data_IF_143973431168
#
_entry.id   IF_143973431168
#
_cell.length_a   1.000
_cell.length_b   1.000
_cell.length_c   1.000
_cell.angle_alpha   90.00
_cell.angle_beta   90.00
_cell.angle_gamma   90.00
#
_symmetry.space_group_name_H-M   'P 1'
#
loop_
_entity.id
_entity.type
_entity.pdbx_description
1 polymer ?
#
# COMPACT_ATOMS: atom_id res chain seq x y z
N UNK A 1 -21.43 20.76 21.20
CA UNK A 1 -22.20 20.81 20.20
C UNK A 1 -22.06 21.96 19.02
N UNK A 2 -21.53 23.01 19.49
CA UNK A 2 -21.26 23.87 18.55
C UNK A 2 -19.62 23.53 18.01
N UNK A 3 -19.08 23.28 18.88
CA UNK A 3 -17.54 22.52 18.57
C UNK A 3 -17.00 21.32 17.36
N UNK A 4 -18.42 20.69 17.05
CA UNK A 4 -18.96 19.57 16.39
C UNK A 4 -18.72 20.39 15.10
N UNK A 5 -18.91 21.34 14.40
CA UNK A 5 -19.02 22.32 13.46
C UNK A 5 -17.68 22.58 12.65
N UNK A 6 -16.44 22.46 13.02
CA UNK A 6 -14.95 22.68 13.05
C UNK A 6 -14.55 21.70 12.55
N UNK A 7 -14.84 20.26 13.08
CA UNK A 7 -13.98 19.17 13.62
C UNK A 7 -14.07 18.26 11.75
N UNK A 8 -13.61 18.23 11.31
CA UNK A 8 -12.86 17.50 9.97
C UNK A 8 -12.33 15.83 10.75
N UNK A 9 -13.20 14.99 10.02
CA UNK A 9 -12.74 13.51 10.24
C UNK A 9 -11.94 13.27 8.36
N UNK A 10 -10.95 12.21 9.01
CA UNK A 10 -9.83 11.86 8.28
C UNK A 10 -9.81 10.68 7.98
N UNK A 11 -9.73 10.48 6.63
CA UNK A 11 -9.24 8.54 6.23
C UNK A 11 -7.88 9.02 5.81
N UNK A 12 -6.93 8.16 6.20
CA UNK A 12 -5.28 7.68 5.98
C UNK A 12 -5.01 6.26 5.75
N UNK A 13 -4.73 6.14 4.25
CA UNK A 13 -4.14 5.17 3.73
C UNK A 13 -2.51 5.76 4.29
N UNK A 14 -2.26 4.55 5.09
CA UNK A 14 -0.73 4.73 5.87
C UNK A 14 -0.23 3.96 4.99
N UNK A 15 0.26 4.02 3.65
CA UNK A 15 0.87 2.68 3.05
C UNK A 15 2.72 3.06 2.66
N UNK A 16 3.05 1.67 2.53
CA UNK A 16 4.64 1.72 2.56
C UNK A 16 5.30 2.54 1.86
N UNK A 17 4.90 2.76 0.69
CA UNK A 17 5.87 3.74 -0.32
C UNK A 17 5.46 4.82 -0.31
N UNK A 18 3.94 5.26 -0.35
CA UNK A 18 2.98 6.40 -0.52
C UNK A 18 2.14 6.60 1.16
N UNK A 19 1.53 7.73 1.53
CA UNK A 19 0.34 8.03 2.26
C UNK A 19 -0.47 9.15 1.53
N UNK A 20 -1.70 8.44 1.68
CA UNK A 20 -2.94 9.63 1.43
C UNK A 20 -3.49 9.82 2.27
N UNK A 21 -4.65 11.23 1.99
CA UNK A 21 -4.93 11.47 3.09
C UNK A 21 -6.27 12.06 2.52
N UNK A 22 -7.76 11.74 3.38
CA UNK A 22 -9.26 12.05 2.90
C UNK A 22 -9.51 13.08 4.19
N UNK A 23 -9.82 13.91 3.78
CA UNK A 23 -11.10 14.70 4.30
C UNK A 23 -12.49 15.05 4.17
N UNK A 24 -13.34 14.24 4.74
CA UNK A 24 -14.61 14.61 4.49
C UNK A 24 -15.23 15.66 4.30
N UNK A 25 -16.16 15.37 3.21
CA UNK A 25 -16.39 16.59 2.48
C UNK A 25 -15.95 17.48 1.82
N UNK A 26 -14.38 16.79 1.28
CA UNK A 26 -13.56 17.57 0.36
C UNK A 26 -12.56 16.40 -0.46
N UNK A 27 -12.92 15.43 -0.01
CA UNK A 27 -12.27 14.22 -1.14
C UNK A 27 -10.61 13.92 -0.59
N UNK A 28 -9.72 13.53 -1.43
CA UNK A 28 -8.82 13.69 -1.36
C UNK A 28 -7.65 14.67 -1.73
N UNK A 29 -6.89 15.08 -0.28
CA UNK A 29 -6.38 15.96 -0.31
C UNK A 29 -4.55 15.85 -0.34
N UNK A 30 -4.02 14.90 0.46
CA UNK A 30 -2.68 14.73 0.18
C UNK A 30 -2.31 13.39 -0.04
N UNK A 31 -1.56 13.09 -1.66
CA UNK A 31 -0.56 12.16 -1.96
C UNK A 31 0.70 12.33 -1.80
N UNK A 32 1.64 11.68 -0.82
CA UNK A 32 3.01 11.56 -0.50
C UNK A 32 3.84 10.73 -0.44
N UNK A 33 4.79 10.43 -0.58
CA UNK A 33 5.72 9.83 0.10
C UNK A 33 6.19 9.48 1.36
N UNK A 34 5.90 8.15 1.25
CA UNK A 34 5.93 7.61 2.95
C UNK A 34 8.01 7.78 3.24
N UNK A 35 8.10 8.68 3.25
CA UNK A 35 9.94 9.30 3.33
C UNK A 35 10.08 10.39 4.85
N UNK A 36 10.86 9.91 5.34
CA UNK A 36 11.37 11.37 6.04
C UNK A 36 12.65 11.53 5.96
N UNK A 37 13.70 12.59 5.61
CA UNK A 37 14.99 12.99 5.76
C UNK A 37 15.35 12.93 7.24
N UNK A 38 16.16 12.83 7.55
CA UNK A 38 16.71 13.08 9.18
C UNK A 38 18.25 13.43 9.29
N UNK A 39 18.81 14.51 9.47
CA UNK A 39 19.98 14.46 10.02
C UNK A 39 20.73 14.06 11.54
N UNK A 40 21.37 12.87 10.88
CA UNK A 40 21.95 12.03 11.91
C UNK A 40 22.80 12.02 13.14
N UNK A 41 23.36 13.67 12.90
CA UNK A 41 24.06 14.27 14.21
C UNK A 41 23.35 14.74 15.37
N UNK A 42 21.86 15.12 14.79
CA UNK A 42 21.32 16.40 15.40
C UNK A 42 19.63 16.07 16.05
N UNK A 43 19.70 14.35 14.66
CA UNK A 43 17.77 13.66 14.93
C UNK A 43 17.25 14.58 14.71
N UNK A 44 17.03 16.21 14.02
CA UNK A 44 16.61 16.68 13.17
C UNK A 44 15.89 16.07 12.30
N UNK A 45 14.25 16.25 12.19
CA UNK A 45 13.62 15.93 10.64
C UNK A 45 13.66 17.27 9.35
N UNK A 46 14.50 16.94 8.21
CA UNK A 46 14.81 18.03 6.97
C UNK A 46 13.88 18.16 6.39
N UNK A 47 13.26 16.84 6.02
CA UNK A 47 12.45 16.74 4.88
C UNK A 47 11.59 15.70 4.94
N UNK A 48 9.70 15.92 4.78
CA UNK A 48 9.15 14.43 4.73
C UNK A 48 8.17 14.98 3.39
N UNK A 49 8.16 13.50 3.29
CA UNK A 49 7.12 13.53 1.86
C UNK A 49 8.13 13.57 0.26
N UNK A 50 7.64 14.42 -0.75
CA UNK A 50 7.80 14.64 -1.73
C UNK A 50 9.41 15.66 -1.58
N UNK A 51 9.91 16.30 -0.75
CA UNK A 51 10.98 17.02 -0.56
C UNK A 51 12.22 15.89 0.01
N UNK A 52 11.92 15.18 0.84
CA UNK A 52 12.60 13.75 1.17
C UNK A 52 12.98 13.01 0.00
N UNK A 53 11.90 12.45 -0.61
CA UNK A 53 11.81 11.66 -2.07
C UNK A 53 13.02 11.83 -2.99
N UNK A 54 13.27 13.61 -3.06
CA UNK A 54 14.34 14.35 -3.82
C UNK A 54 15.51 13.73 -3.48
N UNK A 55 15.50 13.74 -2.26
CA UNK A 55 16.92 13.20 -1.37
C UNK A 55 17.40 11.56 -2.08
N UNK A 56 16.61 10.69 -2.03
CA UNK A 56 17.03 9.88 -2.09
C UNK A 56 18.40 9.20 -3.07
N UNK A 57 19.08 8.30 -2.72
CA UNK A 57 20.46 7.90 -3.55
C UNK A 57 21.11 9.54 -4.00
N UNK A 58 21.29 10.88 -2.94
CA UNK A 58 21.89 12.01 -3.38
C UNK A 58 22.20 12.28 -2.14
N UNK A 59 21.49 12.19 -0.80
CA UNK A 59 21.80 12.67 0.31
C UNK A 59 23.04 12.32 0.71
N UNK A 60 24.09 13.68 1.61
CA UNK A 60 25.10 13.33 2.05
C UNK A 60 25.74 11.73 3.20
N UNK A 61 26.29 11.77 3.78
CA UNK A 61 26.08 10.23 4.73
C UNK A 61 25.89 10.91 6.34
N UNK A 62 25.55 12.14 6.22
CA UNK A 62 24.92 12.81 7.82
C UNK A 62 23.81 12.94 7.68
N UNK A 63 22.82 12.67 6.94
CA UNK A 63 21.37 12.23 5.96
C UNK A 63 21.07 11.29 5.49
N UNK A 64 19.77 10.42 6.96
CA UNK A 64 19.30 9.27 6.71
C UNK A 64 17.66 9.49 5.80
N UNK A 65 17.35 8.80 4.56
CA UNK A 65 16.26 8.96 4.45
C UNK A 65 16.06 7.60 4.76
N UNK A 66 15.01 7.76 5.68
CA UNK A 66 13.66 6.59 6.40
C UNK A 66 12.68 6.43 5.84
N UNK A 67 12.15 4.89 5.86
CA UNK A 67 10.77 4.35 5.26
C UNK A 67 9.83 4.05 6.66
N UNK A 68 9.42 5.08 7.51
CA UNK A 68 8.93 4.25 8.75
C UNK A 68 8.20 3.36 9.01
N UNK A 69 7.50 3.07 7.72
CA UNK A 69 6.53 1.70 7.42
C UNK A 69 7.87 0.77 6.38
N UNK A 70 7.29 -0.52 7.00
CA UNK A 70 8.25 -1.74 6.05
C UNK A 70 7.14 -3.05 6.46
N UNK A 71 6.63 -3.08 5.46
CA UNK A 71 5.68 -4.22 5.22
C UNK A 71 4.21 -3.81 5.90
N UNK A 72 3.84 -2.67 5.73
CA UNK A 72 2.97 -2.24 5.97
C UNK A 72 2.92 -2.25 7.96
N UNK A 73 4.09 -2.75 8.65
CA UNK A 73 4.07 -2.30 9.85
C UNK A 73 4.75 -0.76 10.37
N UNK A 74 4.67 -0.27 11.68
CA UNK A 74 5.62 0.57 12.01
C UNK A 74 6.99 -0.20 12.35
N UNK A 75 7.75 0.60 11.57
CA UNK A 75 9.41 0.31 11.95
C UNK A 75 10.37 1.36 12.62
N UNK A 76 9.68 2.90 12.78
CA UNK A 76 10.37 3.93 13.53
C UNK A 76 8.54 4.24 13.46
N UNK A 77 8.55 4.12 15.12
CA UNK A 77 7.17 4.87 15.91
C UNK A 77 7.56 6.32 15.69
N UNK A 78 8.75 6.97 16.42
CA UNK A 78 8.37 8.36 16.66
C UNK A 78 8.88 9.11 14.80
N UNK A 79 9.07 8.66 14.32
CA UNK A 79 9.29 9.11 12.50
C UNK A 79 7.55 9.17 12.15
N UNK A 80 7.37 7.72 12.14
CA UNK A 80 5.54 7.72 12.01
C UNK A 80 4.79 8.55 12.79
N UNK A 81 5.03 8.62 13.91
CA UNK A 81 4.29 10.06 14.94
C UNK A 81 4.12 11.25 14.03
N UNK A 82 5.75 11.98 13.59
CA UNK A 82 6.24 12.99 13.34
C UNK A 82 5.51 12.70 11.41
N UNK A 83 5.07 12.04 10.68
CA UNK A 83 4.64 11.77 9.34
C UNK A 83 3.02 12.06 9.86
N UNK A 84 2.22 11.18 10.55
CA UNK A 84 1.04 12.08 11.15
C UNK A 84 0.70 13.34 11.43
N UNK A 85 1.64 14.04 12.41
CA UNK A 85 1.34 15.52 12.20
C UNK A 85 1.78 16.42 11.52
N UNK A 86 2.84 16.07 10.65
CA UNK A 86 2.59 16.41 9.20
C UNK A 86 1.93 16.40 8.27
N UNK A 87 1.00 15.61 8.13
CA UNK A 87 -0.52 14.93 7.56
C UNK A 87 -1.39 15.72 8.14
N UNK A 88 -1.48 16.12 9.70
CA UNK A 88 -2.55 16.81 10.46
C UNK A 88 -2.21 18.26 10.33
N UNK A 89 -1.34 18.82 10.00
CA UNK A 89 -0.25 20.07 9.98
C UNK A 89 -1.23 20.74 8.79
N UNK A 90 -1.16 19.41 7.26
CA UNK A 90 -1.46 20.24 5.83
C UNK A 90 -2.82 19.84 6.24
N UNK A 91 -3.64 19.63 6.66
CA UNK A 91 -5.02 19.37 6.67
C UNK A 91 -5.99 20.53 7.47
N UNK A 92 -5.03 21.25 8.25
CA UNK A 92 -5.62 22.21 8.81
C UNK A 92 -4.42 23.53 8.92
N UNK A 93 -4.53 24.80 8.37
CA UNK A 93 -4.25 25.98 7.99
C UNK A 93 -3.79 26.61 9.14
N UNK A 94 -5.05 26.23 10.10
CA UNK A 94 -5.20 26.97 11.48
C UNK A 94 -4.91 26.17 12.90
N UNK A 95 -3.56 27.01 13.46
CA UNK A 95 -3.05 26.16 15.08
C UNK A 95 -4.18 25.72 15.99
N UNK A 96 -5.59 25.64 15.48
CA UNK A 96 -6.34 25.98 17.12
C UNK A 96 -7.01 24.40 17.15
N UNK A 97 -7.06 23.61 16.37
CA UNK A 97 -7.99 22.50 16.61
C UNK A 97 -7.64 20.87 16.65
N UNK A 98 -7.17 20.41 17.48
CA UNK A 98 -6.93 18.93 18.03
C UNK A 98 -7.29 18.15 18.29
N UNK A 99 -9.30 17.98 17.47
CA UNK A 99 -10.06 17.05 17.40
C UNK A 99 -10.49 16.21 16.03
N UNK A 100 -10.25 15.66 15.38
CA UNK A 100 -10.19 15.20 14.54
C UNK A 100 -10.09 13.66 14.48
N UNK A 101 -11.40 13.12 14.35
CA UNK A 101 -11.56 11.60 14.52
C UNK A 101 -10.51 11.27 13.28
N UNK A 102 -10.06 9.79 13.15
CA UNK A 102 -8.82 9.30 12.33
C UNK A 102 -9.50 8.05 11.91
N UNK A 103 -9.70 7.56 10.48
CA UNK A 103 -9.93 6.08 9.57
C UNK A 103 -8.81 5.89 9.22
N UNK A 104 -7.53 4.85 9.61
CA UNK A 104 -6.57 4.56 9.20
C UNK A 104 -6.64 3.02 8.63
N UNK A 105 -6.18 2.99 7.30
CA UNK A 105 -5.86 1.68 6.55
C UNK A 105 -4.57 1.04 7.19
N UNK A 106 -5.25 -0.27 7.47
CA UNK A 106 -3.80 -1.10 8.39
C UNK A 106 -3.77 -2.89 7.70
N UNK A 107 -3.25 -3.62 7.60
CA UNK A 107 -2.61 -5.10 6.63
C UNK A 107 -3.58 -5.66 7.83
N UNK A 108 -4.36 -7.06 7.29
CA UNK A 108 -5.34 -7.99 7.76
C UNK A 108 -4.17 -8.45 9.19
N UNK A 109 -3.36 -9.14 9.03
CA UNK A 109 -2.47 -9.94 9.51
C UNK A 109 -1.46 -8.78 10.97
N UNK A 110 -1.75 -7.62 11.19
CA UNK A 110 -1.34 -6.93 12.22
C UNK A 110 -1.18 -7.86 14.17
N UNK A 111 -0.01 -7.95 14.31
CA UNK A 111 -0.41 -8.24 15.88
C UNK A 111 -1.08 -7.02 17.00
N UNK A 112 -1.69 -7.33 17.71
CA UNK A 112 -2.33 -5.75 18.79
C UNK A 112 -1.67 -5.35 19.17
N UNK A 113 0.01 -5.23 19.04
CA UNK A 113 0.78 -4.67 19.53
C UNK A 113 1.16 -3.53 18.21
N UNK A 114 0.92 -3.94 16.99
CA UNK A 114 1.24 -3.81 15.92
C UNK A 114 -0.11 -2.35 15.52
N UNK A 115 -0.94 -3.11 15.86
CA UNK A 115 -2.17 -2.39 15.51
C UNK A 115 -2.42 -0.92 16.59
N UNK A 116 -2.17 -1.35 17.99
CA UNK A 116 -2.31 -0.57 19.63
C UNK A 116 -1.20 0.56 18.71
N UNK A 117 0.23 0.52 18.14
CA UNK A 117 1.20 1.15 17.65
C UNK A 117 1.19 2.33 16.69
N UNK A 118 0.05 1.86 15.79
CA UNK A 118 -0.95 2.55 14.90
C UNK A 118 -1.74 3.89 15.19
N UNK A 119 -2.76 3.44 16.29
CA UNK A 119 -3.68 3.87 16.70
C UNK A 119 -2.64 5.30 17.73
N UNK A 120 -1.73 4.80 18.82
CA UNK A 120 -1.09 5.44 19.25
C UNK A 120 -0.36 6.49 18.93
N UNK A 121 0.49 6.30 17.81
CA UNK A 121 1.01 7.27 16.74
C UNK A 121 0.30 8.49 16.36
N UNK A 122 -1.03 8.28 16.07
CA UNK A 122 -1.97 8.80 15.28
C UNK A 122 -2.74 9.76 16.73
N UNK A 123 -2.90 9.54 18.35
CA UNK A 123 -3.49 9.82 18.80
C UNK A 123 -2.59 11.01 19.74
N UNK A 124 -1.20 10.71 19.67
CA UNK A 124 0.20 11.71 19.90
C UNK A 124 0.67 12.43 18.66
N UNK A 125 -0.03 11.93 17.73
CA UNK A 125 0.36 13.19 16.58
C UNK A 125 -0.87 14.33 16.93
N UNK A 126 -1.59 14.35 17.41
CA UNK A 126 -2.59 15.06 18.01
C UNK A 126 -4.13 14.51 17.16
N UNK A 127 -4.50 13.25 17.22
CA UNK A 127 -6.28 12.65 16.41
C UNK A 127 -6.62 12.77 17.84
N UNK A 128 -8.03 12.99 17.79
CA UNK A 128 -8.38 12.75 19.17
C UNK A 128 -9.24 11.30 19.68
N UNK A 129 -9.69 10.77 17.84
CA UNK A 129 -9.75 9.14 18.53
C UNK A 129 -9.12 8.69 16.97
N UNK A 130 -8.83 7.44 16.69
CA UNK A 130 -8.04 6.74 15.90
C UNK A 130 -9.00 5.40 15.98
N UNK A 131 -9.28 5.15 14.60
CA UNK A 131 -10.04 4.18 13.90
C UNK A 131 -9.36 3.14 13.14
N UNK A 132 -9.43 1.86 13.05
CA UNK A 132 -8.26 0.94 12.15
C UNK A 132 -9.27 0.53 11.36
N UNK A 133 -8.98 0.44 10.12
CA UNK A 133 -10.24 -0.57 9.20
C UNK A 133 -9.24 -1.28 8.43
N UNK A 134 -9.36 -2.99 7.95
CA UNK A 134 -8.23 -3.81 7.46
C UNK A 134 -8.40 -2.89 5.82
N UNK A 135 -7.21 -2.81 5.47
CA UNK A 135 -7.02 -2.39 4.22
C UNK A 135 -7.32 -3.47 2.78
N UNK A 136 -8.00 -4.53 3.08
CA UNK A 136 -8.54 -4.77 2.12
C UNK A 136 -10.32 -4.97 2.08
N UNK A 137 -10.49 -4.15 3.22
CA UNK A 137 -11.99 -3.55 3.35
C UNK A 137 -12.50 -2.17 2.62
N UNK A 138 -11.30 -1.58 3.31
CA UNK A 138 -11.76 -0.18 2.58
C UNK A 138 -10.72 -0.28 1.32
N UNK A 139 -10.07 -1.30 0.95
CA UNK A 139 -9.86 -1.44 -1.16
C UNK A 139 -10.76 -1.51 -1.70
N UNK A 140 -11.69 -2.62 -0.60
CA UNK A 140 -13.27 -3.51 -1.69
C UNK A 140 -14.20 -2.30 -1.60
N UNK A 141 -14.32 -1.40 -0.22
CA UNK A 141 -15.30 -0.16 -0.30
C UNK A 141 -14.88 0.91 -1.24
N UNK A 142 -13.26 1.21 -1.05
CA UNK A 142 -13.35 2.33 -2.15
C UNK A 142 -13.24 1.44 -3.74
N UNK A 143 -13.16 0.20 -4.45
CA UNK A 143 -13.55 -0.26 -5.39
C UNK A 143 -14.99 -0.05 -5.95
N UNK A 144 -16.29 -0.13 -4.50
CA UNK A 144 -17.87 0.06 -4.91
C UNK A 144 -17.89 -1.28 -5.37
N UNK A 145 -16.93 -2.60 -4.55
CA UNK A 145 -17.63 -3.64 -4.50
C UNK A 145 -18.64 -4.17 -4.02
N UNK A 146 -19.80 -4.75 -3.73
CA UNK A 146 -20.86 -5.26 -3.07
C UNK A 146 -20.20 -6.08 -1.48
N UNK A 147 -19.25 -5.24 -1.04
CA UNK A 147 -18.95 -6.10 0.57
C UNK A 147 -20.05 -6.09 1.83
N UNK A 148 -21.10 -5.71 1.45
CA UNK A 148 -22.16 -5.17 2.77
C UNK A 148 -23.23 -6.67 2.43
N UNK A 149 -22.92 -7.38 1.40
CA UNK A 149 -24.06 -8.14 0.45
C UNK A 149 -23.21 -9.44 1.27
N UNK A 150 -24.28 -10.71 1.38
CA UNK A 150 -24.20 -12.21 1.42
C UNK A 150 -23.52 -12.53 0.85
N UNK A 151 -22.74 -11.82 -0.70
CA UNK A 151 -21.83 -12.76 -1.52
C UNK A 151 -20.14 -12.58 -1.47
N UNK A 152 -19.56 -13.32 -2.13
CA UNK A 152 -18.19 -12.76 -2.25
C UNK A 152 -17.60 -11.64 -2.96
N UNK A 153 -17.18 -10.82 -2.53
CA UNK A 153 -15.98 -10.24 -3.30
C UNK A 153 -14.88 -10.06 -3.14
N UNK A 154 -13.75 -10.74 -4.26
CA UNK A 154 -12.35 -10.96 -3.76
C UNK A 154 -11.91 -9.88 -4.18
N UNK A 155 -10.99 -9.35 -3.28
CA UNK A 155 -9.50 -8.07 -3.85
C UNK A 155 -8.01 -8.71 -3.30
N UNK A 156 -7.53 -8.07 -4.42
CA UNK A 156 -6.08 -8.05 -4.41
C UNK A 156 -5.38 -6.60 -4.44
N UNK A 157 -5.27 -5.96 -3.47
CA UNK A 157 -4.30 -5.45 -3.17
C UNK A 157 -2.76 -5.15 -3.09
N UNK A 158 -2.46 -4.53 -4.07
CA UNK A 158 -0.65 -5.02 -4.57
C UNK A 158 0.00 -3.08 -4.29
N UNK A 159 0.71 -3.14 -2.84
CA UNK A 159 1.05 -2.39 -2.37
C UNK A 159 2.63 -1.56 -2.46
N UNK A 160 3.09 -1.06 -2.18
CA UNK A 160 4.43 -1.14 -2.00
C UNK A 160 5.25 -1.95 -1.22
N UNK A 161 4.81 -2.44 -0.31
CA UNK A 161 5.53 -3.76 1.07
C UNK A 161 4.48 -4.63 0.86
N UNK A 162 3.80 -4.64 0.64
CA UNK A 162 2.81 -6.10 0.74
C UNK A 162 1.83 -5.82 -0.36
N UNK A 163 1.80 -7.46 -0.80
CA UNK A 163 0.38 -7.56 -1.43
C UNK A 163 -0.84 -8.57 -0.63
N UNK A 164 -2.13 -7.45 0.49
CA UNK A 164 -2.81 -7.90 0.40
C UNK A 164 -4.52 -9.10 -0.20
N UNK A 165 -4.37 -10.26 -0.20
CA UNK A 165 -5.34 -10.79 -0.39
C UNK A 165 -6.15 -11.38 0.19
N UNK A 166 -7.83 -10.99 -0.39
CA UNK A 166 -8.81 -11.10 0.67
C UNK A 166 -10.01 -11.74 -0.29
N UNK A 167 -10.92 -12.20 0.37
CA UNK A 167 -12.69 -12.73 0.29
C UNK A 167 -12.98 -12.00 1.41
N UNK A 168 -14.15 -10.72 1.10
CA UNK A 168 -15.11 -10.39 2.20
C UNK A 168 -16.23 -10.55 1.75
N UNK A 169 -17.46 -10.61 2.87
CA UNK A 169 -18.97 -10.72 2.60
C UNK A 169 -19.13 -10.32 3.96
N UNK A 170 -20.45 -9.69 4.08
CA UNK A 170 -21.27 -9.05 4.91
C UNK A 170 -20.31 -8.30 5.91
N UNK A 171 -19.28 -7.28 5.47
CA UNK A 171 -18.72 -6.15 5.91
C UNK A 171 -17.50 -6.64 6.41
N UNK A 172 -17.14 -8.01 6.45
CA UNK A 172 -16.01 -8.73 6.76
C UNK A 172 -14.84 -9.56 6.23
N UNK A 173 -13.79 -9.84 6.74
CA UNK A 173 -12.83 -10.70 5.77
C UNK A 173 -13.17 -12.09 6.43
N UNK A 174 -13.86 -13.36 5.20
CA UNK A 174 -13.47 -14.10 5.05
C UNK A 174 -13.09 -15.15 5.67
N UNK A 175 -11.78 -14.79 4.71
CA UNK A 175 -10.59 -15.06 4.18
C UNK A 175 -9.33 -14.06 3.58
N UNK A 176 -8.38 -14.23 4.38
CA UNK A 176 -6.81 -13.29 3.40
C UNK A 176 -5.68 -13.99 3.88
N UNK A 177 -4.95 -13.47 3.16
CA UNK A 177 -3.60 -13.73 3.22
C UNK A 177 -2.86 -12.97 2.74
N UNK A 178 -1.65 -12.23 3.51
CA UNK A 178 -0.68 -11.12 3.18
C UNK A 178 0.60 -11.93 3.21
N UNK A 179 1.56 -11.15 1.55
CA UNK A 179 2.96 -11.12 1.47
C UNK A 179 3.16 -10.13 1.53
N UNK A 180 4.50 -10.59 1.94
CA UNK A 180 5.86 -9.07 1.99
C UNK A 180 6.04 -9.37 0.41
N UNK A 181 5.55 -9.34 -0.50
CA UNK A 181 6.16 -9.53 -2.12
C UNK A 181 4.93 -8.05 -2.73
N UNK A 182 5.48 -7.19 -3.07
CA UNK A 182 4.96 -6.12 -3.79
C UNK A 182 5.98 -5.35 -4.27
N UNK A 183 5.53 -3.92 -4.78
CA UNK A 183 6.51 -3.11 -5.60
C UNK A 183 7.88 -3.14 -5.10
N UNK A 184 8.62 -3.00 -4.07
CA UNK A 184 9.44 -2.90 -2.89
C UNK A 184 10.79 -3.76 -3.16
N UNK A 185 9.87 -5.23 -3.46
CA UNK A 185 10.43 -6.51 -3.63
C UNK A 185 10.79 -6.46 -5.04
N UNK A 186 10.03 -6.34 -5.82
CA UNK A 186 10.18 -6.26 -7.34
C UNK A 186 11.19 -5.15 -7.86
N UNK A 187 11.48 -3.90 -7.06
CA UNK A 187 12.71 -3.10 -7.57
C UNK A 187 13.85 -3.80 -6.70
N UNK A 188 13.85 -4.62 -5.77
CA UNK A 188 15.23 -5.42 -5.33
C UNK A 188 15.14 -6.45 -6.34
N UNK A 189 14.47 -7.46 -6.88
CA UNK A 189 14.54 -8.02 -8.28
C UNK A 189 15.52 -7.40 -9.29
N UNK A 190 14.96 -6.31 -9.69
CA UNK A 190 14.97 -5.97 -10.43
C UNK A 190 16.84 -5.00 -10.31
N UNK A 191 16.96 -4.61 -9.57
CA UNK A 191 18.56 -4.38 -9.35
C UNK A 191 19.29 -5.24 -8.82
N UNK A 192 19.05 -6.57 -8.27
CA UNK A 192 19.88 -7.82 -8.26
C UNK A 192 20.22 -8.35 -9.65
N UNK A 193 19.12 -8.41 -10.50
CA UNK A 193 18.92 -8.53 -11.45
C UNK A 193 19.76 -7.88 -12.97
N UNK A 194 19.62 -6.64 -12.61
CA UNK A 194 20.88 -5.63 -13.07
C UNK A 194 22.32 -5.93 -12.81
N UNK A 195 22.30 -6.07 -11.53
CA UNK A 195 23.70 -6.50 -10.57
C UNK A 195 24.44 -8.02 -11.43
N UNK A 196 24.00 -8.60 -11.79
CA UNK A 196 23.73 -10.24 -11.49
C UNK A 196 24.10 -10.48 -13.32
N UNK A 197 23.29 -10.04 -14.70
CA UNK A 197 23.43 -10.24 -15.94
C UNK A 197 24.60 -8.89 -16.33
N UNK A 198 24.18 -7.95 -15.82
CA UNK A 198 24.99 -6.64 -16.23
C UNK A 198 26.44 -6.14 -15.46
N UNK A 199 26.54 -6.96 -14.44
CA UNK A 199 27.46 -6.65 -13.38
C UNK A 199 27.81 -5.10 -13.64
N UNK A 200 26.66 -4.22 -13.21
CA UNK A 200 26.16 -3.21 -12.83
C UNK A 200 25.73 -2.57 -11.69
N UNK A 201 25.67 -2.43 -11.10
CA UNK A 201 25.21 -1.67 -10.00
C UNK A 201 24.04 -0.25 -9.71
N UNK A 202 22.99 -0.63 -9.56
CA UNK A 202 22.10 0.72 -9.72
C UNK A 202 21.09 0.80 -8.23
N UNK A 203 20.73 1.96 -8.59
CA UNK A 203 19.87 2.15 -7.15
C UNK A 203 18.30 2.31 -7.52
N UNK A 204 17.83 1.99 -6.06
CA UNK A 204 16.16 1.92 -6.22
C UNK A 204 15.07 2.80 -6.97
N UNK A 205 15.69 3.95 -7.35
CA UNK A 205 15.00 5.05 -7.98
C UNK A 205 14.93 4.54 -9.41
N UNK A 206 15.92 3.75 -10.15
CA UNK A 206 16.81 3.53 -11.29
C UNK A 206 15.75 2.03 -11.39
N UNK A 207 15.63 1.25 -10.33
CA UNK A 207 15.24 -0.07 -10.74
C UNK A 207 13.25 0.43 -10.77
N UNK A 208 13.16 0.96 -9.94
CA UNK A 208 11.32 2.00 -9.95
C UNK A 208 11.07 2.26 -11.20
N UNK A 209 12.04 3.31 -11.92
CA UNK A 209 11.74 3.46 -13.08
C UNK A 209 11.80 2.53 -14.29
N UNK A 210 13.00 1.75 -14.48
CA UNK A 210 12.84 0.30 -15.24
C UNK A 210 11.19 -0.75 -15.23
N UNK A 211 11.02 -0.73 -13.70
CA UNK A 211 9.78 -1.29 -13.17
C UNK A 211 8.46 -0.73 -14.29
N UNK A 212 8.52 0.76 -13.94
CA UNK A 212 7.01 1.72 -14.41
C UNK A 212 7.07 1.91 -15.70
N UNK A 213 8.50 1.80 -17.04
CA UNK A 213 8.67 2.29 -17.87
C UNK A 213 7.94 0.78 -19.17
N UNK A 214 9.34 -0.45 -18.77
CA UNK A 214 9.44 -1.18 -19.57
C UNK A 214 8.99 -3.08 -18.88
N UNK A 215 8.61 -2.46 -17.25
CA UNK A 215 8.12 -4.18 -16.87
C UNK A 215 6.54 -4.71 -17.01
N UNK A 216 6.94 -5.82 -17.17
CA UNK A 216 5.17 -6.52 -17.39
C UNK A 216 4.97 -7.68 -17.10
N UNK A 217 4.27 -7.98 -16.65
CA UNK A 217 3.98 -9.73 -16.15
C UNK A 217 3.87 -10.76 -17.06
N UNK A 218 3.51 -10.41 -18.11
CA UNK A 218 3.29 -11.20 -19.45
C UNK A 218 4.44 -10.83 -20.63
N UNK A 219 4.58 -11.84 -21.91
CA UNK A 219 5.22 -11.16 -23.05
C UNK A 219 4.40 -10.03 -23.34
N UNK A 220 5.14 -8.64 -24.21
CA UNK A 220 4.01 -7.91 -24.53
C UNK A 220 4.86 -8.02 -26.19
N UNK A 221 3.78 -7.57 -27.05
CA UNK A 221 4.10 -6.71 -28.72
C UNK A 221 5.26 -5.71 -29.07
N UNK A 222 5.36 -4.93 -28.35
CA UNK A 222 6.00 -3.93 -28.01
C UNK A 222 7.46 -4.02 -27.52
N UNK A 223 8.58 -4.02 -28.24
CA UNK A 223 9.72 -4.52 -27.83
C UNK A 223 10.23 -3.13 -26.80
N UNK A 224 10.15 -2.58 -25.55
CA UNK A 224 9.96 -1.67 -24.60
C UNK A 224 11.47 -1.71 -24.61
N UNK A 225 12.59 -0.92 -24.86
CA UNK A 225 13.40 -0.85 -24.23
C UNK A 225 13.56 1.03 -23.04
N UNK A 226 14.78 0.63 -22.37
CA UNK A 226 15.61 1.98 -21.88
C UNK A 226 17.36 1.51 -21.81
N UNK A 227 18.13 2.96 -21.73
CA UNK A 227 19.35 3.11 -21.42
C UNK A 227 19.54 3.54 -19.62
N UNK A 228 20.18 2.72 -18.96
CA UNK A 228 20.28 3.26 -17.51
C UNK A 228 21.88 3.62 -17.54
N UNK A 229 22.06 3.98 -16.38
CA UNK A 229 23.37 4.79 -15.88
C UNK A 229 23.89 3.97 -14.60
N UNK A 230 24.72 3.56 -14.11
CA UNK A 230 24.85 2.96 -12.93
C UNK A 230 26.56 2.77 -12.79
N UNK A 231 27.25 2.37 -11.69
CA UNK A 231 28.25 1.84 -11.37
C UNK A 231 28.81 0.47 -11.70
N UNK A 232 29.76 0.46 -12.81
CA UNK A 232 30.68 -0.77 -13.40
C UNK A 232 31.07 -1.32 -12.06
N UNK A 233 31.25 -3.04 -11.80
CA UNK A 233 31.89 -3.75 -11.09
C UNK A 233 32.91 -4.04 -11.15
N UNK A 234 33.27 -3.97 -11.86
CA UNK A 234 35.00 -4.39 -12.69
C UNK A 234 35.54 -2.93 -12.58
N UNK A 235 35.41 -2.23 -12.87
CA UNK A 235 35.71 -0.40 -13.11
C UNK A 235 35.71 0.10 -11.60
N UNK A 236 34.41 -0.55 -11.65
CA UNK A 236 34.23 0.81 -10.46
C UNK A 236 33.84 2.78 -10.84
N UNK A 237 33.51 2.56 -12.46
CA UNK A 237 33.21 4.02 -13.31
C UNK A 237 32.14 3.18 -13.52
N UNK A 238 31.28 5.09 -13.88
CA UNK A 238 30.38 5.05 -14.37
C UNK A 238 30.35 4.54 -16.09
N UNK A 239 29.13 3.67 -15.92
CA UNK A 239 29.08 2.46 -17.13
C UNK A 239 27.42 2.66 -17.70
N UNK A 240 27.16 3.01 -19.09
CA UNK A 240 25.35 2.63 -19.49
C UNK A 240 24.79 1.42 -20.10
N UNK A 241 23.93 0.87 -20.15
CA UNK A 241 23.26 -0.59 -20.74
C UNK A 241 22.20 -0.21 -21.35
N UNK A 242 21.76 -1.08 -22.61
CA UNK A 242 20.42 -1.04 -22.98
C UNK A 242 19.88 -2.30 -21.59
N UNK A 243 18.51 -1.85 -20.87
CA UNK A 243 17.93 -3.03 -20.75
C UNK A 243 16.64 -3.10 -21.29
N UNK A 244 15.88 -4.25 -21.60
CA UNK A 244 15.18 -4.59 -22.44
C UNK A 244 13.61 -4.95 -21.24
N UNK A 245 12.46 -4.79 -21.81
CA UNK A 245 10.99 -5.18 -21.20
C UNK A 245 11.14 -7.04 -20.99
N UNK A 246 12.01 -7.64 -21.44
CA UNK A 246 12.10 -9.26 -21.30
C UNK A 246 12.99 -9.21 -20.17
N UNK A 247 13.97 -8.81 -19.86
CA UNK A 247 15.02 -8.50 -18.82
C UNK A 247 14.38 -8.35 -17.43
N UNK A 248 13.59 -7.27 -17.53
CA UNK A 248 12.39 -7.10 -16.46
C UNK A 248 11.66 -8.16 -15.82
N UNK A 249 11.15 -8.37 -17.01
CA UNK A 249 9.78 -9.62 -16.52
C UNK A 249 10.61 -10.79 -16.33
N UNK A 250 11.87 -10.76 -16.75
CA UNK A 250 12.52 -12.17 -16.35
C UNK A 250 12.91 -11.97 -14.85
N UNK A 251 13.68 -10.90 -14.32
CA UNK A 251 13.29 -10.39 -13.05
C UNK A 251 12.53 -10.77 -11.82
N UNK A 252 11.56 -10.40 -12.31
CA UNK A 252 10.33 -10.26 -11.39
C UNK A 252 9.90 -11.23 -11.44
N UNK A 253 9.51 -12.38 -12.18
CA UNK A 253 9.20 -13.69 -12.46
C UNK A 253 8.48 -14.71 -11.83
N UNK A 254 9.73 -14.72 -10.36
CA UNK A 254 9.54 -15.41 -9.56
C UNK A 254 8.53 -14.96 -8.45
N UNK A 255 8.55 -13.35 -8.27
CA UNK A 255 8.20 -12.80 -6.86
C UNK A 255 6.17 -12.96 -7.69
N UNK A 256 5.91 -12.49 -8.82
CA UNK A 256 4.77 -12.88 -9.34
C UNK A 256 4.25 -14.03 -9.06
N UNK A 257 5.01 -14.87 -9.89
CA UNK A 257 3.98 -16.19 -9.63
C UNK A 257 4.09 -16.33 -7.95
N UNK A 258 5.08 -15.97 -7.00
CA UNK A 258 4.53 -15.82 -5.60
C UNK A 258 3.11 -15.46 -5.47
N UNK A 259 2.49 -14.51 -5.95
CA UNK A 259 1.97 -13.60 -5.61
C UNK A 259 0.58 -14.36 -6.09
N UNK A 260 0.55 -15.08 -7.68
CA UNK A 260 -0.36 -15.87 -8.64
C UNK A 260 -1.00 -17.18 -7.37
N UNK A 261 0.22 -18.04 -6.95
CA UNK A 261 0.09 -18.78 -6.31
C UNK A 261 -1.05 -18.62 -5.07
N UNK A 262 -0.73 -17.45 -4.36
CA UNK A 262 -1.51 -16.85 -3.33
C UNK A 262 -3.18 -16.91 -3.62
N UNK A 263 -2.93 -16.40 -4.50
CA UNK A 263 -4.35 -15.91 -4.79
C UNK A 263 -4.84 -17.37 -4.86
N UNK A 264 -4.14 -18.48 -5.69
CA UNK A 264 -4.63 -20.12 -6.07
C UNK A 264 -5.12 -20.42 -4.29
N UNK A 265 -4.23 -20.42 -3.52
CA UNK A 265 -4.36 -20.75 -2.27
C UNK A 265 -5.37 -20.27 -1.23
N UNK A 266 -5.68 -18.71 -1.53
CA UNK A 266 -7.06 -18.17 -0.89
C UNK A 266 -7.95 -18.53 -1.66
N UNK A 267 -8.40 -19.02 -2.56
CA UNK A 267 -9.39 -19.31 -3.40
C UNK A 267 -9.99 -20.69 -2.78
N UNK A 268 -8.58 -21.76 -3.01
CA UNK A 268 -8.66 -23.27 -2.27
C UNK A 268 -9.19 -23.46 -0.79
N UNK A 269 -8.83 -22.17 -0.15
CA UNK A 269 -9.27 -22.51 1.45
C UNK A 269 -10.60 -21.79 1.65
N UNK A 270 -11.32 -20.85 0.93
CA UNK A 270 -12.41 -20.44 0.66
C UNK A 270 -13.80 -21.26 1.07
N UNK A 271 -14.57 -20.69 1.60
CA UNK A 271 -15.95 -21.50 1.58
C UNK A 271 -16.36 -22.15 -0.10
N UNK A 272 -16.70 -23.36 0.12
CA UNK A 272 -17.25 -23.72 -1.35
C UNK A 272 -18.50 -22.66 -1.65
N UNK A 273 -19.24 -22.16 -0.75
CA UNK A 273 -20.60 -21.37 -1.08
C UNK A 273 -20.00 -19.91 -1.68
N UNK A 274 -19.31 -19.54 -1.15
CA UNK A 274 -18.73 -17.93 -1.80
C UNK A 274 -17.13 -18.22 -2.81
N UNK A 275 -16.79 -19.74 -3.52
CA UNK A 275 -16.30 -19.69 -4.29
C UNK A 275 -16.80 -19.41 -5.71
N UNK A 276 -18.80 -19.94 -5.87
CA UNK A 276 -18.90 -19.55 -7.30
C UNK A 276 -19.28 -17.82 -7.10
N UNK A 277 -19.84 -17.46 -6.30
CA UNK A 277 -19.14 -15.97 -6.35
C UNK A 277 -18.32 -15.35 -7.28
N UNK A 278 -17.11 -16.12 -6.08
CA UNK A 278 -15.36 -15.50 -7.16
C UNK A 278 -15.76 -15.63 -8.65
N UNK A 279 -16.04 -17.02 -8.81
CA UNK A 279 -16.16 -17.47 -10.83
C UNK A 279 -17.10 -16.69 -11.35
N UNK A 280 -18.01 -16.32 -10.81
CA UNK A 280 -19.25 -15.10 -11.32
C UNK A 280 -18.70 -13.92 -11.26
N UNK A 281 -17.81 -13.17 -10.27
CA UNK A 281 -17.70 -11.50 -10.11
C UNK A 281 -16.40 -11.74 -10.63
N UNK A 282 -15.78 -12.59 -10.31
CA UNK A 282 -14.27 -12.12 -11.14
C UNK A 282 -13.54 -11.37 -9.71
N UNK A 283 -12.11 -11.39 -9.72
CA UNK A 283 -10.53 -11.05 -9.06
C UNK A 283 -10.86 -9.24 -9.24
N UNK A 284 -10.89 -8.86 -8.31
CA UNK A 284 -11.08 -7.43 -8.20
C UNK A 284 -9.01 -6.85 -7.69
N UNK A 285 -8.39 -6.22 -8.53
CA UNK A 285 -7.01 -5.79 -8.66
C UNK A 285 -6.96 -4.26 -7.69
N UNK A 286 -6.42 -4.00 -7.13
CA UNK A 286 -5.31 -2.54 -6.95
C UNK A 286 -4.42 -1.90 -6.42
N UNK A 287 -3.68 -1.07 -5.76
CA UNK A 287 -2.72 -0.66 -5.47
C UNK A 287 -1.68 -0.32 -6.53
N UNK A 288 -0.74 0.22 -6.55
CA UNK A 288 0.16 0.79 -6.84
C UNK A 288 0.89 -0.01 -8.11
N UNK A 289 1.05 -1.52 -7.33
CA UNK A 289 1.83 -2.54 -7.74
C UNK A 289 0.66 -3.32 -9.24
N UNK A 290 -0.71 -3.51 -8.91
CA UNK A 290 -1.84 -3.99 -9.60
C UNK A 290 -1.22 -3.34 -11.13
N UNK A 291 -0.78 -1.95 -10.92
CA UNK A 291 -0.81 -1.54 -12.81
C UNK A 291 0.59 -1.96 -13.51
N UNK A 292 1.15 -3.03 -12.96
CA UNK A 292 2.16 -3.23 -13.72
C UNK A 292 1.74 -4.24 -15.39
N UNK A 293 2.05 -4.09 -16.07
CA UNK A 293 1.36 -4.28 -17.58
C UNK A 293 1.11 -5.66 -17.72
N UNK A 294 0.03 -6.19 -17.97
CA UNK A 294 -0.52 -7.44 -18.10
C UNK A 294 -0.81 -8.00 -16.29
N UNK A 295 -0.57 -7.81 -15.26
CA UNK A 295 -0.66 -8.18 -14.23
C UNK A 295 -2.18 -8.92 -13.98
N UNK A 296 -3.32 -8.30 -14.75
CA UNK A 296 -4.21 -8.71 -14.86
C UNK A 296 -4.38 -10.31 -15.59
N UNK A 297 -4.07 -10.19 -17.03
CA UNK A 297 -4.26 -10.88 -18.11
C UNK A 297 -3.01 -12.55 -17.45
N UNK A 298 -1.78 -12.11 -16.48
CA UNK A 298 -0.95 -13.03 -16.04
C UNK A 298 -1.88 -13.88 -14.72
N UNK A 299 -3.14 -12.91 -14.02
CA UNK A 299 -3.84 -13.59 -12.98
C UNK A 299 -4.87 -14.44 -13.73
N UNK A 300 -5.61 -13.75 -14.83
CA UNK A 300 -6.78 -14.55 -15.24
C UNK A 300 -6.77 -16.22 -15.88
N UNK A 301 -5.15 -15.89 -16.66
CA UNK A 301 -4.70 -16.85 -17.02
C UNK A 301 -4.06 -17.86 -16.29
N UNK A 302 -3.84 -17.87 -14.90
CA UNK A 302 -3.57 -18.75 -14.26
C UNK A 302 -4.18 -19.24 -13.67
N UNK A 303 -5.26 -18.73 -13.49
CA UNK A 303 -6.68 -18.96 -12.28
C UNK A 303 -7.45 -18.99 -12.86
N UNK A 304 -7.81 -19.00 -14.47
CA UNK A 304 -9.07 -19.43 -14.84
C UNK A 304 -10.65 -18.56 -14.85
N UNK A 305 -10.25 -17.44 -13.73
CA UNK A 305 -11.26 -16.84 -13.05
C UNK A 305 -11.13 -15.28 -13.86
N UNK A 306 -12.44 -14.31 -14.36
CA UNK A 306 -11.41 -12.96 -14.40
C UNK A 306 -11.21 -12.40 -13.84
N UNK A 307 -10.13 -11.51 -14.10
CA UNK A 307 -9.39 -10.50 -13.09
C UNK A 307 -9.17 -9.18 -13.96
N UNK A 308 -9.75 -8.10 -13.08
CA UNK A 308 -9.71 -6.75 -13.38
C UNK A 308 -9.20 -5.57 -12.43
N UNK A 309 -8.26 -5.05 -12.81
CA UNK A 309 -7.43 -3.95 -12.32
C UNK A 309 -8.62 -2.73 -12.02
N UNK A 310 -9.05 -2.48 -11.09
CA UNK A 310 -9.94 -1.50 -10.59
C UNK A 310 -10.11 0.04 -11.11
N UNK A 311 -10.96 0.72 -11.77
CA UNK A 311 -10.86 2.52 -11.88
C UNK A 311 -10.09 2.82 -10.53
N UNK A 312 -9.08 3.92 -10.28
CA UNK A 312 -7.99 4.51 -9.71
C UNK A 312 -7.46 3.54 -8.66
N UNK A 313 -6.59 2.51 -9.15
CA UNK A 313 -6.24 1.70 -8.10
C UNK A 313 -5.64 2.01 -7.16
N UNK A 314 -4.56 3.00 -7.19
CA UNK A 314 -3.68 3.64 -6.01
C UNK A 314 -4.58 4.50 -5.56
N UNK A 315 -5.61 4.71 -5.53
CA UNK A 315 -6.59 5.74 -4.07
C UNK A 315 -7.32 4.79 -3.52
N UNK A 316 -8.08 3.49 -4.00
CA UNK A 316 -8.85 2.76 -3.40
C UNK A 316 -9.03 2.30 -1.81
N UNK A 317 -8.04 2.35 -1.00
CA UNK A 317 -7.84 2.21 -0.09
C UNK A 317 -8.27 3.13 0.95
N UNK A 318 -7.66 4.73 0.38
CA UNK A 318 -7.89 6.25 1.24
C UNK A 318 -8.99 6.17 0.64
N UNK A 319 -9.97 6.11 -0.48
CA UNK A 319 -11.22 6.12 -0.64
C UNK A 319 -12.32 5.76 0.22
N UNK A 320 -12.19 3.95 0.57
CA UNK A 320 -12.68 3.51 1.32
C UNK A 320 -12.30 4.24 2.99
N UNK A 321 -11.79 4.50 3.11
CA UNK A 321 -11.23 5.04 4.49
C UNK A 321 -11.83 6.25 4.37
N UNK A 322 -12.22 6.73 3.43
CA UNK A 322 -12.94 7.91 3.56
C UNK A 322 -14.80 8.16 3.39
N UNK A 323 -15.24 6.76 2.78
CA UNK A 323 -16.61 6.42 2.71
C UNK A 323 -17.06 6.25 4.13
N UNK A 324 -16.28 5.86 4.88
CA UNK A 324 -16.08 5.42 6.53
C UNK A 324 -16.18 6.31 7.11
N UNK A 325 -14.74 7.58 6.73
CA UNK A 325 -14.87 8.92 7.22
C UNK A 325 -15.91 9.54 7.28
N UNK A 326 -17.02 9.62 6.10
CA UNK A 326 -17.79 10.21 6.28
C UNK A 326 -19.27 10.20 6.98
N UNK A 327 -19.20 8.68 7.36
CA UNK A 327 -20.11 8.51 8.58
C UNK A 327 -19.99 6.58 9.10
N UNK A 328 -18.68 7.52 10.25
CA UNK A 328 -18.60 6.49 11.11
C UNK A 328 -19.25 5.82 11.96
N UNK A 329 -20.27 6.32 12.49
CA UNK A 329 -21.36 5.32 13.60
C UNK A 329 -22.09 5.15 12.14
N UNK A 330 -22.51 4.87 11.23
CA UNK A 330 -23.17 3.75 10.03
C UNK A 330 -22.32 2.93 9.59
N UNK A 331 -20.89 3.22 9.25
CA UNK A 331 -20.11 2.57 8.84
C UNK A 331 -18.68 1.48 10.09
N UNK A 332 -19.27 1.13 11.24
CA UNK A 332 -18.55 0.96 12.45
C UNK A 332 -18.45 -0.83 12.43
N UNK A 333 -19.36 -1.12 11.67
CA UNK A 333 -19.24 -2.58 11.33
C UNK A 333 -17.67 -3.05 10.59
N UNK A 334 -17.49 -2.15 9.53
CA UNK A 334 -16.13 -2.40 9.27
C UNK A 334 -15.03 -1.89 9.50
N UNK A 335 -15.24 -1.42 11.09
CA UNK A 335 -13.85 -1.19 11.86
C UNK A 335 -13.42 -2.43 12.33
N UNK A 336 -12.27 -2.46 12.42
CA UNK A 336 -11.44 -3.48 12.82
C UNK A 336 -11.53 -3.22 14.23
N UNK A 337 -12.46 -3.54 15.22
CA UNK A 337 -12.53 -3.48 16.77
C UNK A 337 -12.17 -5.15 16.99
N UNK A 338 -11.33 -4.93 18.45
CA UNK A 338 -11.55 -6.15 18.89
C UNK A 338 -12.56 -6.59 19.35
N UNK A 339 -12.93 -8.30 18.93
CA UNK A 339 -13.73 -8.92 18.56
C UNK A 339 -14.40 -8.82 20.20
N UNK A 340 -15.87 -8.10 19.95
CA UNK A 340 -16.16 -8.08 22.27
C UNK A 340 -16.38 -9.60 22.33
N UNK A 341 -15.74 -9.94 23.18
CA UNK A 341 -15.60 -11.27 24.06
C UNK A 341 -17.53 -11.85 23.71
N UNK A 342 -17.75 -12.69 23.36
CA UNK A 342 -18.74 -13.14 23.17
C UNK A 342 -18.87 -13.57 24.79
N UNK A 343 -20.29 -13.02 25.35
CA UNK A 343 -20.55 -13.44 26.82
C UNK A 343 -21.38 -14.17 26.44
N UNK A 344 -21.15 -15.72 26.44
CA UNK A 344 -20.83 -17.07 26.69
C UNK A 344 -22.32 -17.29 27.28
N UNK A 345 -23.74 -17.04 27.58
CA UNK A 345 -24.39 -17.18 28.66
C UNK A 345 -24.80 -18.52 28.24
N UNK A 346 -24.29 -19.80 29.31
CA UNK A 346 -24.42 -20.67 29.81
C UNK A 346 -25.51 -21.12 30.50
#
# INVERSE_FOLDING_TARGET
>A
MFLDYFRKDIGIDLGTANSLVYIKDRGIILNEPSLTAVNNKTGQILAIGEEAKKMVGRAPAHISIIRPLINGVISDFEITKELFRHFLKKVDNNRFFNYSRVVIGVPTNLTEVERKSVEDAALLAGAARAYLVEEPVAAALGARLPVDEPTASMIVDMGGGTTEIAVISMGGVVISQSLKIAGDKLNDDIIKFVRDEFKLMIGEPTAEELKMKIGSAIAMDEKLELPIRGRDMATGLPREVVVKGGHIRMAINRSLRSVVEAIKETIEKAPPELVGDILKNGVFLCGGGSLLKGMSNLIQREIAVEATVVDDALTCVVRGAGIITDDIDKHSRFLAGSLKPMEINI
#
